data_IF_825362883914
#
_entry.id   IF_825362883914
#
_cell.length_a   1.000
_cell.length_b   1.000
_cell.length_c   1.000
_cell.angle_alpha   90.00
_cell.angle_beta   90.00
_cell.angle_gamma   90.00
#
_symmetry.space_group_name_H-M   'P 1'
#
loop_
_entity.id
_entity.type
_entity.pdbx_description
1 polymer ?
#
# COMPACT_ATOMS: atom_id res chain seq x y z
N UNK A 1 -14.18 -1.06 5.69
CA UNK A 1 -12.75 -1.75 6.16
C UNK A 1 -12.64 -0.65 7.09
N UNK A 2 -12.66 -0.58 8.40
CA UNK A 2 -12.30 0.43 9.54
C UNK A 2 -10.81 0.00 10.25
N UNK A 3 -9.69 1.21 9.98
CA UNK A 3 -8.80 0.81 10.34
C UNK A 3 -8.63 1.76 11.67
N UNK A 4 -8.01 1.59 13.11
CA UNK A 4 -7.57 1.97 13.89
C UNK A 4 -6.17 1.53 14.28
N UNK A 5 -5.71 2.76 15.10
CA UNK A 5 -4.64 2.55 15.50
C UNK A 5 -4.14 2.01 17.10
N UNK A 6 -3.15 1.01 17.30
CA UNK A 6 -3.39 0.62 18.56
C UNK A 6 -1.59 0.45 18.94
N UNK A 7 -1.59 0.95 20.17
CA UNK A 7 -0.17 0.75 20.70
C UNK A 7 0.49 -1.16 20.97
N UNK A 8 1.46 -1.50 20.69
CA UNK A 8 1.97 -2.94 21.26
C UNK A 8 2.68 -3.05 22.27
N UNK A 9 2.49 -3.39 23.19
CA UNK A 9 3.30 -3.86 24.38
C UNK A 9 2.95 -5.39 24.49
N UNK A 10 4.33 -6.01 25.09
CA UNK A 10 3.75 -7.27 25.57
C UNK A 10 3.20 -8.24 24.64
N UNK A 11 3.07 -8.13 23.33
CA UNK A 11 2.41 -9.36 22.16
C UNK A 11 0.83 -8.76 22.24
N UNK A 12 0.75 -7.68 23.35
CA UNK A 12 -1.09 -7.22 23.01
C UNK A 12 -0.92 -5.91 22.35
N UNK A 13 -1.73 -5.81 21.46
CA UNK A 13 -2.28 -4.99 20.86
C UNK A 13 -3.75 -3.87 21.67
N UNK A 14 -3.32 -2.88 22.52
CA UNK A 14 -4.41 -2.13 22.82
C UNK A 14 -4.67 -0.62 21.83
N UNK A 15 -5.81 -1.24 21.71
CA UNK A 15 -6.51 0.44 20.25
C UNK A 15 -6.69 1.87 21.05
N UNK A 16 -6.46 2.86 20.46
CA UNK A 16 -6.13 4.14 21.07
C UNK A 16 -7.76 4.35 21.21
N UNK A 17 -8.48 3.86 20.25
CA UNK A 17 -9.58 4.50 20.28
C UNK A 17 -11.08 3.34 20.46
N UNK A 18 -11.92 3.23 21.03
CA UNK A 18 -12.68 2.00 21.90
C UNK A 18 -13.15 1.57 20.29
N UNK A 19 -13.54 0.52 20.33
CA UNK A 19 -13.30 -0.64 19.02
C UNK A 19 -14.86 -1.56 19.39
N UNK A 20 -16.40 -0.94 20.29
CA UNK A 20 -17.12 -1.61 20.57
C UNK A 20 -17.70 -2.31 19.51
N UNK A 21 -18.50 -3.59 19.84
CA UNK A 21 -19.00 -4.14 18.23
C UNK A 21 -18.52 -5.33 18.01
N UNK A 22 -17.92 -5.01 18.04
CA UNK A 22 -16.40 -5.93 16.34
C UNK A 22 -16.23 -7.16 16.92
N UNK A 23 -16.41 -7.91 18.13
CA UNK A 23 -15.86 -8.77 19.03
C UNK A 23 -16.35 -9.99 18.38
N UNK A 24 -14.99 -11.10 17.94
CA UNK A 24 -15.31 -12.41 16.96
C UNK A 24 -15.01 -11.83 15.41
N UNK A 25 -15.14 -11.02 15.11
CA UNK A 25 -14.42 -10.74 13.54
C UNK A 25 -12.94 -10.08 13.48
N UNK A 26 -12.71 -10.99 12.18
CA UNK A 26 -10.89 -11.41 12.18
C UNK A 26 -10.38 -10.07 11.60
N UNK A 27 -9.37 -9.58 12.16
CA UNK A 27 -8.58 -8.29 11.81
C UNK A 27 -7.31 -8.72 10.85
N UNK A 28 -6.77 -7.72 10.29
CA UNK A 28 -5.32 -7.74 10.10
C UNK A 28 -5.08 -6.59 10.63
N UNK A 29 -3.54 -7.30 11.02
CA UNK A 29 -2.71 -6.48 12.14
C UNK A 29 -1.69 -5.75 11.63
N UNK A 30 -1.31 -4.69 11.41
CA UNK A 30 -0.22 -4.00 10.40
C UNK A 30 0.86 -3.15 11.43
N UNK A 31 2.19 -3.81 11.44
CA UNK A 31 2.86 -2.98 12.12
C UNK A 31 3.84 -1.66 10.92
N UNK A 32 3.73 -0.56 12.06
CA UNK A 32 4.04 0.87 11.28
C UNK A 32 5.66 0.95 11.93
N UNK A 33 6.50 1.07 11.12
CA UNK A 33 7.83 1.32 11.63
C UNK A 33 7.75 3.26 12.07
N UNK A 34 8.02 3.26 12.94
CA UNK A 34 7.99 4.69 13.46
C UNK A 34 8.95 5.70 13.14
N UNK A 35 10.18 5.52 11.89
CA UNK A 35 10.68 6.08 11.65
C UNK A 35 10.81 6.38 10.02
N UNK A 36 9.49 6.34 9.40
CA UNK A 36 8.96 7.02 8.24
C UNK A 36 8.00 8.53 8.59
N UNK A 37 8.50 9.20 8.93
CA UNK A 37 8.25 10.36 8.55
C UNK A 37 9.52 11.09 7.89
N UNK A 38 10.01 10.37 7.25
CA UNK A 38 10.67 11.13 6.71
C UNK A 38 9.85 11.66 5.47
N UNK A 39 9.02 12.88 5.91
CA UNK A 39 8.97 13.57 4.39
C UNK A 39 9.89 13.73 3.60
N UNK A 40 10.66 12.78 2.71
CA UNK A 40 11.50 13.30 1.95
C UNK A 40 10.68 13.74 0.51
N UNK A 41 11.14 14.70 0.54
CA UNK A 41 10.32 15.54 -1.00
C UNK A 41 10.09 14.56 -2.36
N UNK A 42 10.94 13.41 -2.53
CA UNK A 42 11.36 12.16 -3.66
C UNK A 42 10.04 11.80 -4.19
N UNK A 43 9.22 12.07 -3.85
CA UNK A 43 7.64 12.03 -4.90
C UNK A 43 7.79 11.93 -6.33
N UNK A 44 8.22 13.16 -7.00
CA UNK A 44 8.14 13.25 -8.53
C UNK A 44 9.57 12.36 -9.12
N UNK A 45 10.34 11.59 -8.69
CA UNK A 45 10.81 10.87 -9.34
C UNK A 45 10.50 9.41 -9.28
N UNK A 46 9.49 8.91 -8.04
CA UNK A 46 9.33 7.81 -7.79
C UNK A 46 7.95 7.63 -8.56
N UNK A 47 6.85 8.36 -8.22
CA UNK A 47 5.94 8.37 -9.51
C UNK A 47 6.42 8.47 -11.17
N UNK A 48 7.09 9.34 -11.32
CA UNK A 48 8.01 9.03 -13.35
C UNK A 48 8.16 7.70 -13.28
N UNK A 49 8.92 7.16 -12.20
CA UNK A 49 9.55 5.99 -12.62
C UNK A 49 8.03 4.69 -12.71
N UNK A 50 7.30 4.60 -11.86
CA UNK A 50 5.88 4.56 -12.13
C UNK A 50 4.95 4.74 -13.29
N UNK A 51 5.57 5.85 -13.75
CA UNK A 51 4.78 6.26 -14.97
C UNK A 51 5.13 5.39 -15.89
N UNK A 52 6.36 5.88 -16.26
CA UNK A 52 7.10 5.14 -17.31
C UNK A 52 6.85 3.25 -17.32
N UNK A 53 6.83 2.70 -15.99
CA UNK A 53 6.81 1.32 -16.35
C UNK A 53 5.37 0.96 -16.69
N UNK A 54 4.34 2.21 -16.16
CA UNK A 54 3.40 1.47 -17.19
C UNK A 54 3.05 2.20 -18.50
N UNK A 55 4.13 2.85 -19.01
CA UNK A 55 3.22 3.44 -20.07
C UNK A 55 4.59 2.02 -21.01
N UNK A 56 5.98 1.92 -20.50
CA UNK A 56 6.28 0.21 -21.33
C UNK A 56 5.36 -0.45 -21.83
N UNK A 57 4.68 -0.96 -20.21
CA UNK A 57 3.72 -2.42 -20.37
C UNK A 57 2.87 -2.34 -21.14
N UNK A 58 1.71 -0.73 -21.09
CA UNK A 58 1.09 -0.54 -22.04
C UNK A 58 1.56 -0.08 -23.87
N UNK A 59 2.54 -0.37 -23.52
CA UNK A 59 3.31 -0.35 -25.48
C UNK A 59 4.06 -1.98 -25.93
N UNK A 60 4.12 -2.43 -24.91
CA UNK A 60 4.31 -3.72 -25.30
C UNK A 60 2.92 -4.93 -25.91
N UNK A 61 2.12 -4.58 -24.71
CA UNK A 61 0.71 -5.08 -25.23
C UNK A 61 0.25 -4.45 -27.09
N UNK A 62 0.69 -3.44 -27.02
CA UNK A 62 0.21 -3.19 -28.62
C UNK A 62 1.31 -3.43 -29.71
N UNK A 63 2.85 -3.58 -29.42
CA UNK A 63 3.26 -4.44 -30.14
C UNK A 63 2.94 -5.59 -30.47
N UNK A 64 2.80 -6.48 -29.29
CA UNK A 64 1.74 -7.67 -29.80
C UNK A 64 0.88 -8.60 -30.76
N UNK A 65 0.09 -6.69 -30.52
CA UNK A 65 -1.21 -7.17 -31.57
C UNK A 65 -1.03 -6.79 -32.79
N UNK A 66 -0.18 -6.25 -33.32
CA UNK A 66 0.85 -5.97 -34.58
C UNK A 66 1.52 -6.58 -35.04
N UNK A 67 2.27 -7.67 -34.30
CA UNK A 67 2.83 -8.92 -34.71
C UNK A 67 2.23 -10.45 -35.40
N UNK A 68 0.82 -9.92 -34.49
CA UNK A 68 -0.25 -10.89 -34.77
C UNK A 68 -1.30 -11.13 -35.81
N UNK A 69 -1.37 -9.86 -36.37
CA UNK A 69 -1.92 -8.87 -38.20
C UNK A 69 -1.11 -9.20 -39.22
N UNK A 70 0.30 -10.21 -39.23
CA UNK A 70 0.92 -10.02 -40.41
C UNK A 70 0.67 -11.68 -40.93
#
# INVERSE_FOLDING_TARGET
>A
MRSVKAKFQNGVATPVEPIKGHEGESVIITFLDAEQTNLSSTDDLDWQALTQLVENCANDFSYRIQQNKS
#
